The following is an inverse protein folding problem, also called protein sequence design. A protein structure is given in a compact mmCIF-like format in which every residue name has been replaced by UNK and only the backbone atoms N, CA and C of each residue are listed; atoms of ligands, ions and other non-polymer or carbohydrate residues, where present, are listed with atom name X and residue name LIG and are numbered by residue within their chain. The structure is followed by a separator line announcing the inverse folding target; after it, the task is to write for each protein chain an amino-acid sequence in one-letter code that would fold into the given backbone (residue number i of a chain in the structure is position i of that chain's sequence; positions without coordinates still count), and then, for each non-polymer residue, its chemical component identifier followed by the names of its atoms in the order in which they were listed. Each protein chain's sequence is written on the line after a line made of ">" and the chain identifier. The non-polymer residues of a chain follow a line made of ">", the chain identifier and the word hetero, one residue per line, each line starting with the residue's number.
data_IF_313175647680
#
_entry.id   IF_313175647680
#
_cell.length_a   1.000
_cell.length_b   1.000
_cell.length_c   1.000
_cell.angle_alpha   90.00
_cell.angle_beta   90.00
_cell.angle_gamma   90.00
#
_symmetry.space_group_name_H-M   'P 1'
#
loop_
_entity.id
_entity.type
_entity.pdbx_description
1 polymer ?
#
# COMPACT_ATOMS: atom_id res chain seq x y z
N UNK A 1 2.69 23.60 0.82
CA UNK A 1 2.95 22.38 -0.33
C UNK A 1 3.42 21.45 0.24
N UNK A 2 3.08 19.86 0.31
CA UNK A 2 3.66 18.46 0.27
C UNK A 2 4.95 18.74 -0.13
N UNK A 3 6.01 18.97 0.01
CA UNK A 3 7.54 18.77 -0.42
C UNK A 3 7.77 17.47 -0.55
N UNK A 4 7.23 16.21 -1.27
CA UNK A 4 7.34 14.82 -1.17
C UNK A 4 9.08 14.64 -1.28
N UNK A 5 9.61 14.54 -0.35
CA UNK A 5 10.71 13.74 -0.55
C UNK A 5 11.45 12.22 -0.07
N UNK A 6 10.35 12.09 0.81
CA UNK A 6 10.31 10.44 1.10
C UNK A 6 9.32 9.60 0.25
N UNK A 7 9.38 8.42 1.10
CA UNK A 7 8.43 7.41 0.72
C UNK A 7 7.42 7.58 0.37
N UNK A 8 6.95 7.75 -1.32
CA UNK A 8 5.98 8.09 -1.72
C UNK A 8 4.82 7.62 -1.20
N UNK A 9 3.64 8.35 -1.01
CA UNK A 9 2.27 8.89 0.26
C UNK A 9 1.55 8.15 -0.98
N UNK A 10 1.49 7.53 -2.19
CA UNK A 10 0.40 6.36 -2.61
C UNK A 10 0.90 5.13 -1.93
N UNK A 11 1.99 5.16 -1.78
CA UNK A 11 2.60 3.72 -1.22
C UNK A 11 1.98 3.35 0.43
N UNK A 12 2.01 4.65 1.03
CA UNK A 12 2.15 4.52 2.26
C UNK A 12 0.60 4.79 2.68
N UNK A 13 -0.31 5.25 2.03
CA UNK A 13 -1.60 4.89 1.84
C UNK A 13 -2.25 3.81 1.77
N UNK A 14 -1.76 3.17 0.81
CA UNK A 14 -1.78 1.56 0.21
C UNK A 14 -1.30 0.79 1.31
N UNK A 15 -0.32 0.90 2.12
CA UNK A 15 -0.19 0.38 3.74
C UNK A 15 -0.91 0.22 4.38
N UNK A 16 -1.64 1.82 4.66
CA UNK A 16 -2.45 2.28 5.60
C UNK A 16 -3.77 1.14 5.70
N UNK A 17 -4.12 1.48 4.09
CA UNK A 17 -5.53 0.71 3.89
C UNK A 17 -5.31 -0.51 3.98
N UNK A 18 -4.42 -1.26 3.45
CA UNK A 18 -4.10 -3.00 4.21
C UNK A 18 -3.73 -2.91 5.69
N UNK A 19 -3.38 -2.11 6.25
CA UNK A 19 -3.64 -1.93 7.98
C UNK A 19 -4.93 -1.71 8.41
N UNK A 20 -6.02 -0.81 7.72
CA UNK A 20 -7.38 -1.09 8.10
C UNK A 20 -8.00 -2.29 8.26
N UNK A 21 -7.81 -3.38 7.11
CA UNK A 21 -8.31 -4.42 7.13
C UNK A 21 -7.97 -5.58 7.70
N UNK A 22 -6.19 -5.54 7.96
CA UNK A 22 -5.51 -6.59 8.60
C UNK A 22 -4.66 -6.20 9.73
N UNK A 23 -4.57 -5.26 10.57
CA UNK A 23 -3.74 -4.35 11.34
C UNK A 23 -4.31 -4.84 12.36
N UNK A 24 -3.69 -4.83 13.91
CA UNK A 24 -4.02 -5.19 15.06
C UNK A 24 -5.21 -3.74 15.32
N UNK A 25 -6.23 -3.48 15.60
CA UNK A 25 -7.12 -2.58 15.87
C UNK A 25 -7.52 -2.27 17.11
N UNK A 26 -7.58 -3.03 18.06
CA UNK A 26 -8.03 -3.24 19.24
C UNK A 26 -7.04 -4.01 20.53
N UNK A 27 -7.04 -3.60 21.70
CA UNK A 27 -6.62 -4.27 22.87
C UNK A 27 -6.81 -5.56 22.96
N UNK A 28 -6.24 -6.47 22.82
CA UNK A 28 -6.53 -8.09 22.69
C UNK A 28 -6.20 -8.76 21.30
N UNK A 29 -6.51 -8.11 20.21
CA UNK A 29 -6.51 -8.33 18.75
C UNK A 29 -5.04 -9.05 18.49
N UNK A 30 -4.91 -9.64 17.49
CA UNK A 30 -4.00 -9.90 16.73
C UNK A 30 -3.88 -9.24 15.27
N UNK A 31 -3.03 -8.90 14.56
CA UNK A 31 -2.69 -8.63 13.03
C UNK A 31 -3.02 -9.67 12.41
N UNK A 32 -3.29 -9.72 11.08
CA UNK A 32 -4.01 -11.10 10.56
C UNK A 32 -2.46 -11.83 9.77
N UNK A 33 -2.23 -13.03 10.17
CA UNK A 33 -1.17 -13.67 10.11
C UNK A 33 -0.40 -13.32 8.94
N UNK A 34 -1.41 -13.00 7.76
CA UNK A 34 -0.62 -12.72 6.41
C UNK A 34 -0.16 -11.00 6.10
N UNK A 35 -0.56 -10.27 7.42
CA UNK A 35 -0.71 -8.73 7.20
C UNK A 35 0.85 -8.34 6.40
N UNK A 36 1.88 -9.01 7.48
CA UNK A 36 3.19 -8.46 6.60
C UNK A 36 3.77 -8.98 5.55
N UNK A 37 2.88 -9.76 5.11
CA UNK A 37 3.19 -10.35 3.77
C UNK A 37 2.34 -9.21 2.83
N UNK A 38 1.53 -8.97 3.07
CA UNK A 38 0.73 -8.36 1.96
C UNK A 38 1.27 -7.19 2.27
N UNK A 39 1.73 -6.27 3.20
CA UNK A 39 2.74 -5.33 3.30
C UNK A 39 3.72 -5.59 1.76
N UNK A 40 4.35 -6.17 2.56
CA UNK A 40 5.75 -6.63 1.48
C UNK A 40 5.46 -6.82 0.10
N UNK A 41 4.25 -7.51 -0.47
CA UNK A 41 4.08 -8.03 -1.60
C UNK A 41 3.24 -6.63 -2.39
N UNK A 42 2.71 -5.75 -1.39
CA UNK A 42 2.43 -4.47 -2.09
C UNK A 42 4.05 -3.26 -2.22
N UNK A 43 5.00 -3.43 -1.45
CA UNK A 43 5.77 -2.82 -1.80
C UNK A 43 7.04 -3.27 -2.65
N UNK A 44 7.18 -4.38 -2.82
CA UNK A 44 8.03 -5.05 -3.96
C UNK A 44 7.12 -4.82 -5.21
N UNK A 45 5.52 -4.98 -5.66
CA UNK A 45 4.87 -4.70 -6.60
C UNK A 45 4.99 -3.65 -6.92
N UNK A 46 5.01 -2.38 -6.14
CA UNK A 46 5.26 -0.64 -6.20
C UNK A 46 6.26 -0.52 -6.77
N UNK A 47 7.08 -0.87 -5.96
CA UNK A 47 8.82 -0.72 -7.25
C UNK A 47 8.80 -1.32 -8.39
N UNK A 48 8.26 -2.40 -9.23
CA UNK A 48 8.10 -2.17 -10.30
C UNK A 48 7.10 -1.06 -10.89
N UNK A 49 5.77 -0.62 -10.50
CA UNK A 49 5.30 0.20 -11.33
C UNK A 49 5.20 1.40 -11.13
N UNK A 50 6.31 1.74 -10.48
CA UNK A 50 7.15 3.13 -9.91
C UNK A 50 7.66 2.87 -11.24
N UNK A 51 8.29 2.19 -11.92
CA UNK A 51 8.97 2.35 -13.12
C UNK A 51 10.51 3.06 -13.58
N UNK A 52 11.01 3.29 -12.01
CA UNK A 52 12.30 3.99 -11.73
C UNK A 52 13.52 2.90 -11.59
N UNK A 53 14.80 3.44 -12.52
CA UNK A 53 15.72 2.40 -12.05
C UNK A 53 16.39 2.19 -10.92
N UNK A 54 15.89 1.04 -10.28
CA UNK A 54 16.53 0.82 -9.02
C UNK A 54 15.07 0.39 -8.05
N UNK A 55 15.60 -0.05 -6.60
CA UNK A 55 14.17 -0.17 -6.02
C UNK A 55 13.39 0.98 -5.33
N UNK A 56 13.62 2.12 -5.84
CA UNK A 56 13.73 3.27 -5.18
C UNK A 56 11.55 3.56 -4.79
N UNK A 57 11.32 3.91 -3.65
CA UNK A 57 9.87 4.09 -3.96
C UNK A 57 9.74 5.55 -2.65
N UNK A 58 10.73 6.66 -3.03
CA UNK A 58 10.80 7.71 -2.79
C UNK A 58 9.90 8.82 -3.98
N UNK A 59 9.41 9.73 -3.31
CA UNK A 59 8.30 10.51 -4.12
C UNK A 59 9.47 11.43 -4.99
N UNK A 60 10.57 11.86 -4.34
CA UNK A 60 11.49 12.85 -5.22
C UNK A 60 12.09 12.25 -6.21
N UNK A 61 12.55 10.36 -6.13
CA UNK A 61 13.34 10.25 -7.47
C UNK A 61 11.59 10.09 -8.41
N UNK A 62 10.63 9.98 -8.30
CA UNK A 62 9.41 9.95 -9.41
C UNK A 62 9.26 10.91 -9.69
N UNK A 63 9.23 12.16 -8.85
CA UNK A 63 8.67 13.38 -9.41
C UNK A 63 10.33 14.08 -10.34
N UNK A 64 11.63 13.40 -10.22
CA UNK A 64 12.51 13.61 -10.81
C UNK A 64 11.98 13.32 -12.29
N UNK A 65 12.09 11.70 -12.12
CA UNK A 65 11.93 10.98 -13.41
C UNK A 65 10.75 11.32 -14.27
N UNK A 66 9.30 11.41 -13.87
CA UNK A 66 8.09 11.54 -14.49
C UNK A 66 7.42 12.52 -13.81
N UNK A 67 7.47 13.41 -12.92
CA UNK A 67 6.94 15.19 -12.84
C UNK A 67 5.41 14.21 -12.23
N UNK A 68 4.70 15.37 -12.00
CA UNK A 68 3.84 15.07 -10.78
C UNK A 68 2.45 14.47 -12.10
N UNK A 69 2.30 14.56 -13.08
CA UNK A 69 1.39 13.59 -13.79
C UNK A 69 1.27 12.23 -12.96
N UNK A 70 2.59 11.22 -13.14
CA UNK A 70 2.69 10.44 -12.42
C UNK A 70 1.70 10.43 -11.08
N UNK A 71 1.75 11.48 -10.28
CA UNK A 71 0.92 11.25 -8.72
C UNK A 71 -0.38 10.36 -8.44
N UNK A 72 -1.54 10.86 -9.83
CA UNK A 72 -2.76 10.40 -9.98
C UNK A 72 -2.97 9.15 -10.41
N UNK A 73 -1.89 8.35 -11.36
CA UNK A 73 -1.83 7.12 -11.93
C UNK A 73 -1.57 6.20 -10.40
N UNK A 74 -0.18 6.18 -10.11
CA UNK A 74 0.13 5.55 -9.05
C UNK A 74 -0.69 5.88 -7.93
N UNK A 75 -1.82 6.47 -7.27
CA UNK A 75 -2.97 6.18 -6.38
C UNK A 75 -3.43 5.48 -6.63
N UNK A 76 -4.68 5.74 -8.28
CA UNK A 76 -5.28 4.42 -8.45
C UNK A 76 -4.98 3.37 -8.68
N UNK A 77 -3.02 3.01 -8.93
CA UNK A 77 -2.89 1.77 -9.16
C UNK A 77 -2.52 1.22 -8.00
N UNK A 78 -2.41 2.04 -6.71
CA UNK A 78 -1.73 1.37 -5.26
C UNK A 78 -3.52 1.11 -4.72
N UNK A 79 -4.42 1.78 -4.45
CA UNK A 79 -5.80 1.56 -4.63
C UNK A 79 -5.79 0.27 -4.85
N UNK A 80 -6.35 -0.35 -6.21
CA UNK A 80 -6.39 -1.71 -6.81
C UNK A 80 -5.50 -2.40 -6.52
N UNK A 81 -4.43 -2.25 -6.50
CA UNK A 81 -3.79 -3.18 -6.02
C UNK A 81 -3.83 -3.95 -4.49
N UNK A 82 -3.29 -2.87 -3.51
CA UNK A 82 -3.96 -3.07 -2.27
C UNK A 82 -5.55 -3.51 -2.22
N UNK A 83 -6.62 -3.84 -3.11
CA UNK A 83 -7.88 -4.33 -3.04
C UNK A 83 -7.87 -5.82 -3.61
N UNK A 84 -7.22 -5.71 -4.41
CA UNK A 84 -6.02 -7.30 -5.12
C UNK A 84 -5.73 -8.05 -3.94
N UNK A 85 -4.62 -7.34 -3.39
CA UNK A 85 -4.16 -8.17 -1.94
C UNK A 85 -5.08 -8.66 -1.23
N UNK A 86 -5.79 -7.89 -0.55
CA UNK A 86 -6.63 -8.20 0.16
C UNK A 86 -7.89 -9.25 -0.10
N UNK A 87 -8.12 -9.71 -1.54
CA UNK A 87 -9.02 -10.41 -1.93
C UNK A 87 -8.64 -11.66 -1.91
N UNK A 88 -7.15 -11.55 -2.17
CA UNK A 88 -6.05 -12.64 -2.64
C UNK A 88 -5.54 -13.22 -1.71
N UNK A 89 -5.58 -12.79 -0.39
CA UNK A 89 -5.51 -13.32 1.26
C UNK A 89 -7.08 -13.85 1.90
N UNK A 90 -7.97 -13.33 0.96
CA UNK A 90 -9.53 -13.61 1.49
C UNK A 90 -10.06 -13.02 2.36
N UNK A 91 -9.54 -11.82 2.06
CA UNK A 91 -10.49 -10.75 3.04
C UNK A 91 -11.49 -10.01 2.43
N UNK A 92 -12.40 -9.94 2.70
CA UNK A 92 -13.61 -9.60 2.12
C UNK A 92 -13.89 -7.87 2.39
N UNK A 93 -13.54 -7.37 1.41
CA UNK A 93 -13.11 -5.78 1.35
C UNK A 93 -14.89 -4.62 1.44
N UNK A 94 -15.83 -5.34 1.96
CA UNK A 94 -17.43 -4.64 1.79
C UNK A 94 -17.10 -4.86 3.44
N UNK A 95 -17.25 -6.02 3.84
CA UNK A 95 -17.43 -6.87 5.39
C UNK A 95 -15.97 -6.27 6.55
N UNK A 96 -14.55 -6.37 5.46
CA UNK A 96 -13.62 -6.62 6.38
C UNK A 96 -13.31 -8.36 7.02
N UNK A 97 -12.47 -8.31 8.25
CA UNK A 97 -12.25 -9.66 8.60
C UNK A 97 -13.11 -9.57 10.18
N UNK A 98 -13.40 -11.17 10.21
CA UNK A 98 -14.07 -11.49 11.49
C UNK A 98 -13.17 -10.74 12.59
N UNK A 99 -13.48 -10.06 13.75
CA UNK A 99 -13.22 -10.16 15.19
C UNK A 99 -13.47 -11.08 15.50
N UNK A 100 -12.13 -11.48 16.72
CA UNK A 100 -12.13 -12.52 17.94
C UNK A 100 -13.46 -11.54 19.00
N UNK A 101 -14.40 -12.14 19.54
CA UNK A 101 -15.71 -11.53 20.61
C UNK A 101 -14.92 -11.67 21.94
#
# INVERSE_FOLDING_TARGET
>A
MAEGSETCGALLGGACLLGFYAGKGQPGEGEHPLFRAMLRDLAEWFRAEAGLPGESSRCADILEAFGKARCPMLVRSVWVKAMEILEENGIDILEGRPLPE
#
